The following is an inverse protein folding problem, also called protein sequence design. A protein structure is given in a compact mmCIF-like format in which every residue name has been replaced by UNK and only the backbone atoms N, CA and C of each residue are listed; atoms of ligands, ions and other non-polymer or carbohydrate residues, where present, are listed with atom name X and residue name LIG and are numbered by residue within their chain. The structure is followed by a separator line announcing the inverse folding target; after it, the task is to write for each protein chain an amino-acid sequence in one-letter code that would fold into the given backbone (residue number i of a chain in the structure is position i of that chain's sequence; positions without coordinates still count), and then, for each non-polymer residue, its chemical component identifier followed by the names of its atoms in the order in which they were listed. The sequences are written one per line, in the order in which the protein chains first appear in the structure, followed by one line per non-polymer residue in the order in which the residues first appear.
data_IF_085794145632
#
_entry.id   IF_085794145632
#
_cell.length_a   1.000
_cell.length_b   1.000
_cell.length_c   1.000
_cell.angle_alpha   90.00
_cell.angle_beta   90.00
_cell.angle_gamma   90.00
#
_symmetry.space_group_name_H-M   'P 1'
#
loop_
_entity.id
_entity.type
_entity.pdbx_description
1 polymer ?
#
# COMPACT_ATOMS: atom_id res chain seq x y z
N UNK A 1 6.72 11.09 6.60
CA UNK A 1 5.80 11.35 5.90
C UNK A 1 4.52 10.38 6.62
N UNK A 2 3.48 10.61 6.46
CA UNK A 2 2.19 9.88 7.05
C UNK A 2 1.08 10.65 5.71
N UNK A 3 0.29 9.24 5.77
CA UNK A 3 -0.70 9.17 4.81
C UNK A 3 -1.90 9.35 5.66
N UNK A 4 -3.31 9.82 4.96
CA UNK A 4 -4.30 9.50 6.17
C UNK A 4 -5.25 8.02 5.29
N UNK A 5 -5.39 7.16 6.32
CA UNK A 5 -5.82 5.72 6.02
C UNK A 5 -7.38 5.88 6.58
N UNK A 6 -8.31 6.02 5.74
CA UNK A 6 -9.38 6.12 6.66
C UNK A 6 -9.58 4.12 7.27
N UNK A 7 -9.44 3.39 6.95
CA UNK A 7 -9.54 1.90 7.89
C UNK A 7 -9.00 1.88 8.92
N UNK A 8 -7.93 3.01 9.48
CA UNK A 8 -6.85 2.49 10.33
C UNK A 8 -7.52 2.74 11.88
N UNK A 9 -7.59 2.00 12.63
CA UNK A 9 -8.36 1.74 13.60
C UNK A 9 -8.07 2.89 14.83
N UNK A 10 -8.74 3.57 15.31
CA UNK A 10 -8.08 4.79 16.57
C UNK A 10 -9.01 3.00 17.57
N UNK A 11 -7.91 3.53 18.37
CA UNK A 11 -8.05 1.93 19.64
C UNK A 11 -8.25 2.54 21.07
N UNK A 12 -9.02 1.90 22.26
CA UNK A 12 -8.39 2.62 23.31
C UNK A 12 -7.24 1.43 23.83
N UNK A 13 -6.68 2.20 24.73
CA UNK A 13 -5.80 1.55 25.44
C UNK A 13 -6.01 0.09 26.14
N UNK A 14 -5.49 -0.66 26.44
CA UNK A 14 -5.93 -1.91 27.51
C UNK A 14 -6.23 -1.55 28.96
N UNK A 15 -6.02 -0.37 29.05
CA UNK A 15 -6.22 0.55 30.71
C UNK A 15 -7.75 0.89 30.45
N UNK A 16 -8.42 1.39 28.78
CA UNK A 16 -9.53 2.12 29.13
C UNK A 16 -9.29 3.39 29.58
N UNK A 17 -7.96 3.95 29.44
CA UNK A 17 -8.09 5.54 29.81
C UNK A 17 -7.70 6.35 28.74
N UNK A 18 -6.68 5.60 27.60
CA UNK A 18 -6.30 6.88 26.33
C UNK A 18 -6.91 6.25 25.22
N UNK A 19 -6.65 7.21 24.61
CA UNK A 19 -7.24 7.04 22.83
C UNK A 19 -5.70 6.67 22.55
N UNK A 20 -5.32 5.66 21.37
CA UNK A 20 -4.26 5.07 20.92
C UNK A 20 -4.60 5.19 19.02
N UNK A 21 -4.07 5.91 18.28
CA UNK A 21 -3.45 5.62 17.16
C UNK A 21 -2.40 5.24 16.32
N UNK A 22 -2.31 4.65 15.17
CA UNK A 22 -1.39 3.85 15.00
C UNK A 22 0.50 4.74 14.94
N UNK A 23 0.13 5.92 14.92
CA UNK A 23 1.33 6.59 15.27
C UNK A 23 1.80 6.93 16.44
N UNK A 24 1.02 6.27 17.75
CA UNK A 24 1.23 6.37 18.83
C UNK A 24 2.06 5.24 19.42
N UNK A 25 3.26 5.31 20.82
CA UNK A 25 3.57 4.35 21.74
C UNK A 25 2.58 3.31 22.11
N UNK A 26 2.85 2.05 21.78
CA UNK A 26 1.98 1.02 22.43
C UNK A 26 0.73 0.62 21.36
N UNK A 27 0.37 1.48 20.65
CA UNK A 27 -0.73 1.07 19.57
C UNK A 27 -0.46 -0.39 18.94
N UNK A 28 -1.39 -0.68 19.26
CA UNK A 28 -1.57 -3.04 18.54
C UNK A 28 -0.92 -3.50 19.63
N UNK A 29 -0.44 -2.88 20.65
CA UNK A 29 0.03 -3.83 22.23
C UNK A 29 -1.16 -4.41 22.78
N UNK A 30 -2.03 -4.44 22.15
CA UNK A 30 -3.74 -4.92 23.38
C UNK A 30 -4.28 -3.69 23.22
N UNK A 31 -5.63 -3.71 22.83
CA UNK A 31 -7.05 -2.95 23.08
C UNK A 31 -8.01 -3.38 23.92
N UNK A 32 -8.69 -2.22 24.54
CA UNK A 32 -10.14 -2.39 24.81
C UNK A 32 -11.11 -2.46 23.99
N UNK A 33 -10.96 -2.36 22.99
CA UNK A 33 -11.79 -2.10 21.68
C UNK A 33 -11.53 -1.13 20.92
N UNK A 34 -12.25 -0.62 20.00
CA UNK A 34 -11.70 0.37 18.35
C UNK A 34 -12.72 1.51 18.58
N UNK A 35 -12.89 2.61 19.07
CA UNK A 35 -13.80 3.46 18.72
C UNK A 35 -14.28 4.14 17.45
N UNK A 36 -13.71 4.16 16.68
CA UNK A 36 -13.43 4.33 15.30
C UNK A 36 -12.44 3.93 13.74
N UNK A 37 -12.85 4.74 12.79
CA UNK A 37 -11.64 4.48 11.77
C UNK A 37 -11.08 5.75 10.82
N UNK A 38 -9.78 5.91 10.94
CA UNK A 38 -9.36 7.10 9.84
C UNK A 38 -8.57 7.99 10.88
N UNK A 39 -7.11 7.78 10.96
CA UNK A 39 -5.89 8.37 11.12
C UNK A 39 -4.78 8.66 10.02
N UNK A 40 -3.95 9.79 10.32
CA UNK A 40 -2.80 9.85 9.96
C UNK A 40 -1.74 8.40 10.21
N UNK A 41 -1.31 7.73 9.17
CA UNK A 41 -0.43 6.83 9.47
C UNK A 41 0.75 6.42 8.64
N UNK A 42 1.73 6.12 9.23
CA UNK A 42 2.93 5.53 8.45
C UNK A 42 2.71 4.54 7.45
N UNK A 43 3.61 4.29 6.26
CA UNK A 43 3.29 3.56 5.19
C UNK A 43 3.77 1.86 6.49
N UNK A 44 3.42 0.76 5.92
CA UNK A 44 3.66 -0.70 6.67
C UNK A 44 3.93 -0.49 7.89
N UNK A 45 2.98 0.94 9.09
CA UNK A 45 3.41 0.84 10.39
C UNK A 45 2.91 -0.72 11.45
N UNK A 46 1.55 -1.64 10.41
CA UNK A 46 1.84 -2.88 10.70
C UNK A 46 2.41 -3.63 10.22
N UNK A 47 3.70 -3.79 9.53
CA UNK A 47 4.01 -4.90 8.69
C UNK A 47 4.11 -6.39 8.78
N UNK A 48 4.77 -6.48 10.91
CA UNK A 48 5.04 -7.33 11.11
C UNK A 48 3.40 -8.20 11.64
N UNK A 49 2.05 -7.79 11.82
CA UNK A 49 0.98 -8.12 12.24
C UNK A 49 0.44 -8.69 11.26
N UNK A 50 0.66 -8.03 9.72
CA UNK A 50 0.31 -8.95 8.95
C UNK A 50 1.05 -9.49 7.91
N UNK A 51 1.17 -10.70 8.12
CA UNK A 51 1.64 -11.53 7.28
C UNK A 51 1.25 -11.38 5.40
N UNK A 52 0.33 -10.94 5.39
CA UNK A 52 -0.74 -10.80 3.80
C UNK A 52 -1.03 -8.91 3.72
N UNK A 53 -0.67 -8.87 2.47
CA UNK A 53 -0.81 -7.38 2.02
C UNK A 53 -2.92 -7.08 2.57
N UNK A 54 -2.93 -5.49 2.77
CA UNK A 54 -4.03 -4.96 3.69
C UNK A 54 -4.40 -5.95 4.05
N UNK A 55 -4.21 -6.69 5.27
CA UNK A 55 -5.00 -7.17 6.39
C UNK A 55 -5.28 -6.39 7.23
N UNK A 56 -5.26 -5.37 7.59
CA UNK A 56 -5.27 -4.28 8.74
C UNK A 56 -5.97 -3.19 8.30
N UNK A 57 -5.61 -2.13 7.46
CA UNK A 57 -6.08 -1.06 6.72
C UNK A 57 -5.30 -0.64 5.22
N UNK A 58 -5.26 -0.13 4.65
CA UNK A 58 -5.09 -0.05 3.38
C UNK A 58 -3.53 0.32 3.21
N UNK A 59 -2.78 1.36 4.13
CA UNK A 59 -1.64 1.52 4.16
C UNK A 59 -0.78 0.85 5.40
N UNK A 60 -1.33 -0.33 5.90
CA UNK A 60 -0.51 -0.92 7.10
C UNK A 60 0.36 -1.77 6.85
N UNK A 61 0.30 -2.32 5.77
CA UNK A 61 1.02 -3.77 5.50
C UNK A 61 2.16 -3.27 4.49
N UNK A 62 2.59 -4.43 4.45
CA UNK A 62 3.83 -4.06 3.47
C UNK A 62 3.33 -4.08 1.95
N UNK A 63 4.22 -3.43 1.39
CA UNK A 63 4.27 -3.43 -0.11
C UNK A 63 3.57 -4.31 -0.98
N UNK A 64 2.62 -4.21 -2.01
CA UNK A 64 2.29 -5.00 -3.07
C UNK A 64 3.30 -6.20 -3.50
N UNK A 65 3.08 -7.16 -3.38
CA UNK A 65 4.54 -8.20 -3.88
C UNK A 65 4.97 -7.92 -5.53
N UNK A 66 3.81 -7.90 -6.17
CA UNK A 66 4.06 -7.22 -7.86
C UNK A 66 4.81 -5.75 -8.06
N UNK A 67 4.64 -5.13 -6.91
CA UNK A 67 6.29 -4.02 -7.05
C UNK A 67 7.02 -4.18 -6.96
N UNK A 68 7.69 -5.39 -6.33
CA UNK A 68 8.85 -5.50 -6.14
C UNK A 68 9.51 -5.30 -5.10
N UNK A 69 9.25 -4.18 -4.15
CA UNK A 69 9.35 -3.43 -3.08
C UNK A 69 9.59 -4.28 -1.62
N UNK A 70 8.69 -5.72 -1.62
CA UNK A 70 9.06 -6.34 -0.64
C UNK A 70 9.32 -8.11 -1.27
N UNK A 71 10.09 -8.64 -0.72
CA UNK A 71 11.02 -9.85 -0.56
C UNK A 71 10.89 -11.11 0.59
N UNK A 72 9.23 -10.64 0.32
CA UNK A 72 8.75 -12.27 1.70
C UNK A 72 8.71 -11.70 3.20
N UNK A 73 8.12 -11.99 4.09
CA UNK A 73 7.69 -11.55 5.32
C UNK A 73 9.03 -11.68 6.15
N UNK A 74 10.29 -11.86 5.51
CA UNK A 74 11.91 -11.88 6.77
C UNK A 74 12.67 -10.85 5.75
N UNK A 75 12.22 -10.53 4.30
CA UNK A 75 12.98 -9.42 3.56
C UNK A 75 12.86 -8.11 3.89
N UNK A 76 13.78 -7.40 3.19
CA UNK A 76 14.05 -5.76 3.53
C UNK A 76 12.69 -5.82 2.57
N UNK A 77 11.59 -4.59 3.63
CA UNK A 77 10.21 -4.25 2.70
C UNK A 77 10.55 -2.83 2.56
N UNK A 78 10.04 -1.83 1.65
CA UNK A 78 9.84 -0.79 1.29
C UNK A 78 9.41 -0.06 1.34
N UNK A 79 8.40 0.65 2.71
CA UNK A 79 7.11 1.24 2.24
C UNK A 79 7.54 2.43 1.53
N UNK A 80 7.26 2.40 0.45
CA UNK A 80 7.31 4.01 -0.20
C UNK A 80 5.78 4.10 -1.15
N UNK A 81 5.17 5.22 -0.71
CA UNK A 81 4.28 5.17 -2.34
C UNK A 81 4.44 5.76 -3.45
N UNK A 82 3.82 5.25 -4.62
CA UNK A 82 3.77 5.84 -6.13
C UNK A 82 2.72 5.68 -6.50
N UNK A 83 2.06 6.64 -7.00
CA UNK A 83 0.82 7.17 -7.92
C UNK A 83 0.69 5.60 -9.06
N UNK A 84 2.07 5.39 -9.38
CA UNK A 84 2.22 4.44 -10.18
C UNK A 84 1.83 4.52 -12.01
N UNK A 85 2.61 5.38 -12.67
CA UNK A 85 2.51 5.72 -14.08
C UNK A 85 1.92 4.68 -14.88
N UNK A 86 1.78 4.38 -16.19
CA UNK A 86 1.69 3.55 -16.76
C UNK A 86 2.88 3.08 -17.71
N UNK A 87 3.89 4.24 -17.29
CA UNK A 87 5.39 3.90 -18.11
C UNK A 87 5.84 2.80 -17.24
N UNK A 88 5.28 2.41 -16.50
CA UNK A 88 5.78 0.99 -15.61
C UNK A 88 5.68 -0.34 -16.59
N UNK A 89 4.21 0.04 -17.48
CA UNK A 89 3.78 -1.20 -18.12
C UNK A 89 3.78 -1.01 -19.53
N UNK A 90 5.14 0.17 -20.12
CA UNK A 90 5.50 0.89 -21.71
C UNK A 90 7.17 0.64 -21.50
N UNK A 91 7.41 -0.22 -20.44
CA UNK A 91 9.23 -0.26 -20.38
C UNK A 91 10.33 -0.87 -21.14
N UNK A 92 9.42 -1.85 -22.22
CA UNK A 92 9.83 -3.15 -23.21
C UNK A 92 10.57 -3.74 -21.98
N UNK A 93 10.13 -4.05 -20.99
CA UNK A 93 11.01 -5.24 -19.95
C UNK A 93 9.63 -6.23 -19.49
N UNK A 94 9.95 -7.25 -19.36
CA UNK A 94 8.92 -8.25 -19.05
C UNK A 94 9.13 -8.66 -17.20
N UNK A 95 8.28 -7.49 -16.40
CA UNK A 95 8.85 -7.46 -15.28
C UNK A 95 8.58 -9.06 -14.20
N UNK A 96 7.18 -10.11 -14.72
CA UNK A 96 7.06 -10.53 -14.02
C UNK A 96 7.38 -12.55 -14.20
N UNK A 97 8.25 -12.35 -15.68
CA UNK A 97 8.77 -13.14 -16.28
C UNK A 97 8.03 -14.15 -17.07
N UNK A 98 6.79 -14.03 -17.40
CA UNK A 98 6.00 -14.62 -17.78
C UNK A 98 6.39 -14.98 -19.27
N UNK A 99 5.51 -16.13 -20.24
CA UNK A 99 5.79 -16.30 -21.50
C UNK A 99 4.55 -16.62 -22.17
N UNK A 100 4.51 -16.63 -23.20
CA UNK A 100 2.90 -17.13 -24.07
C UNK A 100 3.30 -18.96 -24.11
N UNK A 101 2.18 -19.19 -25.38
CA UNK A 101 1.98 -20.70 -25.07
C UNK A 101 3.16 -21.08 -26.11
N UNK A 102 4.42 -20.57 -26.98
CA UNK A 102 5.55 -20.63 -27.92
C UNK A 102 6.43 -20.38 -26.89
N UNK A 103 6.38 -19.95 -26.09
CA UNK A 103 7.72 -19.50 -24.72
C UNK A 103 8.69 -18.28 -25.40
N UNK A 104 7.50 -17.45 -26.01
CA UNK A 104 8.50 -15.66 -26.16
C UNK A 104 7.95 -15.25 -24.72
N UNK A 105 8.39 -14.09 -24.43
CA UNK A 105 8.43 -13.50 -23.28
C UNK A 105 6.95 -12.28 -24.05
N UNK A 106 6.04 -12.79 -22.82
CA UNK A 106 4.77 -11.60 -23.24
C UNK A 106 5.73 -9.97 -22.61
N UNK A 107 5.31 -9.36 -22.54
CA UNK A 107 6.00 -8.02 -22.78
C UNK A 107 4.78 -6.30 -22.82
N UNK A 108 4.96 -5.61 -21.79
CA UNK A 108 3.76 -4.99 -21.97
C UNK A 108 2.38 -4.94 -21.63
N UNK A 109 2.12 -6.33 -21.34
CA UNK A 109 0.28 -6.50 -21.61
C UNK A 109 -0.47 -5.73 -20.83
N UNK A 110 -0.03 -5.38 -20.04
CA UNK A 110 -1.58 -4.39 -19.37
C UNK A 110 -1.48 -3.61 -20.08
N UNK A 111 -0.89 -2.53 -21.60
CA UNK A 111 -0.85 -1.79 -22.22
C UNK A 111 -1.07 -2.20 -23.78
N UNK A 112 -0.89 -3.30 -24.07
CA UNK A 112 -0.99 -4.05 -25.77
C UNK A 112 -1.96 -3.10 -26.37
N UNK A 113 -3.21 -3.00 -25.49
CA UNK A 113 -4.17 -2.87 -26.64
C UNK A 113 -5.03 -3.97 -26.75
N UNK A 114 -4.55 -5.16 -26.15
CA UNK A 114 -4.85 -6.97 -26.60
C UNK A 114 -5.31 -7.42 -25.22
N UNK A 115 -5.98 -7.99 -25.74
CA UNK A 115 -6.90 -9.36 -24.16
C UNK A 115 -6.20 -10.72 -24.29
N UNK A 116 -4.93 -10.54 -23.09
CA UNK A 116 -3.85 -11.61 -23.57
C UNK A 116 -4.05 -12.65 -22.06
N UNK A 117 -5.27 -13.77 -23.28
CA UNK A 117 -5.78 -14.75 -22.60
C UNK A 117 -4.41 -15.67 -21.22
N UNK A 118 -4.75 -16.12 -20.45
CA UNK A 118 -4.64 -16.92 -19.46
C UNK A 118 -4.07 -16.38 -18.35
N UNK A 119 -4.35 -14.90 -17.60
CA UNK A 119 -4.22 -14.55 -16.00
C UNK A 119 -5.49 -14.42 -15.47
N UNK A 120 -5.63 -16.82 -15.09
CA UNK A 120 -6.37 -16.70 -13.99
C UNK A 120 -5.29 -15.75 -12.55
N UNK A 121 -6.28 -14.98 -11.43
CA UNK A 121 -6.34 -14.50 -10.36
C UNK A 121 -5.34 -15.53 -9.35
N UNK A 122 -4.43 -15.94 -9.48
CA UNK A 122 -4.07 -16.52 -7.65
C UNK A 122 -4.92 -16.93 -7.36
N UNK A 123 -5.13 -18.25 -6.82
CA UNK A 123 -6.19 -18.71 -6.56
C UNK A 123 -6.89 -18.24 -4.91
N UNK A 124 -5.63 -17.36 -4.19
CA UNK A 124 -5.75 -17.11 -3.17
C UNK A 124 -5.90 -15.44 -3.19
N UNK A 125 -6.00 -14.86 -4.68
CA UNK A 125 -6.20 -12.95 -4.42
C UNK A 125 -7.61 -12.67 -4.01
N UNK A 126 -7.26 -12.66 -2.71
CA UNK A 126 -8.84 -11.88 -1.96
C UNK A 126 -9.42 -10.55 -2.52
N UNK A 127 -8.72 -9.84 -3.52
CA UNK A 127 -9.15 -8.41 -3.76
C UNK A 127 -9.47 -8.19 -5.06
N UNK A 128 -10.26 -9.96 -6.13
CA UNK A 128 -10.87 -9.62 -7.12
C UNK A 128 -12.68 -9.58 -6.63
N UNK A 129 -13.43 -8.83 -7.13
CA UNK A 129 -14.92 -8.81 -6.91
C UNK A 129 -15.19 -10.39 -7.05
N UNK A 130 -14.49 -11.46 -8.12
CA UNK A 130 -14.83 -12.83 -8.05
C UNK A 130 -13.12 -13.27 -8.16
N UNK A 131 -13.36 -14.12 -7.39
CA UNK A 131 -12.00 -14.60 -7.29
C UNK A 131 -11.82 -16.27 -8.12
N UNK A 132 -10.90 -16.08 -9.40
CA UNK A 132 -10.97 -17.40 -10.42
C UNK A 132 -11.71 -17.15 -11.50
N UNK A 133 -12.37 -15.58 -11.81
CA UNK A 133 -12.71 -15.17 -13.43
C UNK A 133 -11.98 -14.67 -13.86
N UNK A 134 -11.55 -14.80 -14.89
CA UNK A 134 -10.17 -14.20 -15.81
C UNK A 134 -11.29 -13.26 -16.17
N UNK A 135 -10.50 -11.63 -15.88
CA UNK A 135 -11.37 -10.63 -16.73
C UNK A 135 -11.33 -10.56 -18.02
N UNK A 136 -12.17 -10.96 -18.81
CA UNK A 136 -11.82 -11.05 -20.32
C UNK A 136 -12.02 -9.99 -20.60
N UNK A 137 -10.44 -8.73 -20.58
CA UNK A 137 -11.09 -7.41 -21.19
C UNK A 137 -9.84 -6.97 -21.75
N UNK A 138 -9.61 -5.90 -22.48
CA UNK A 138 -8.59 -5.35 -23.11
C UNK A 138 -7.73 -4.98 -21.72
N UNK A 139 -6.30 -4.85 -21.65
CA UNK A 139 -5.71 -4.20 -21.11
C UNK A 139 -6.05 -4.22 -19.51
N UNK A 140 -6.44 -5.70 -18.99
CA UNK A 140 -6.56 -5.79 -17.50
C UNK A 140 -5.99 -5.34 -16.55
N UNK A 141 -6.51 -5.60 -15.28
CA UNK A 141 -5.65 -5.10 -14.24
C UNK A 141 -4.33 -6.94 -13.71
N UNK A 142 -5.22 -7.81 -14.11
CA UNK A 142 -4.44 -9.05 -14.14
C UNK A 142 -3.56 -8.81 -14.91
N UNK A 143 -3.37 -8.35 -16.46
CA UNK A 143 -2.22 -8.17 -17.26
C UNK A 143 -0.93 -7.35 -17.08
N UNK A 144 -1.29 -6.71 -15.64
CA UNK A 144 -0.28 -5.76 -15.17
C UNK A 144 1.38 -6.47 -14.98
N UNK A 145 2.02 -6.30 -15.48
CA UNK A 145 3.20 -7.36 -15.03
C UNK A 145 3.96 -6.51 -13.25
N UNK A 146 3.71 -5.18 -13.19
CA UNK A 146 3.59 -4.83 -12.08
C UNK A 146 2.69 -3.95 -11.23
N UNK A 147 2.48 -3.47 -10.46
CA UNK A 147 1.96 -2.57 -9.27
C UNK A 147 2.18 -1.55 -8.87
N UNK A 148 1.49 -0.90 -8.33
CA UNK A 148 2.04 0.13 -7.46
C UNK A 148 2.16 -0.28 -5.93
N UNK A 149 2.82 0.00 -4.90
CA UNK A 149 3.63 -0.61 -3.57
C UNK A 149 2.63 -0.50 -2.94
N UNK A 150 1.35 0.68 -2.41
CA UNK A 150 0.47 0.80 -2.39
C UNK A 150 -1.36 1.16 -3.23
N UNK A 151 -1.61 -0.12 -3.94
CA UNK A 151 -2.77 0.46 -4.79
C UNK A 151 -3.89 1.32 -4.21
N UNK A 152 -3.98 2.25 -3.38
CA UNK A 152 -4.88 3.08 -3.17
C UNK A 152 -4.54 4.44 -3.04
N UNK A 153 -5.57 5.30 -3.91
CA UNK A 153 -5.62 6.79 -3.77
C UNK A 153 -5.71 7.45 -2.62
N UNK A 154 -4.66 8.33 -2.10
CA UNK A 154 -3.95 9.36 -1.30
C UNK A 154 -5.26 9.97 -0.78
N UNK A 155 -6.19 10.22 0.40
CA UNK A 155 -7.05 11.30 0.30
C UNK A 155 -6.31 12.09 1.40
N UNK A 156 -5.43 12.14 1.66
CA UNK A 156 -4.71 12.88 2.72
C UNK A 156 -2.98 12.93 3.31
N UNK A 157 -2.00 13.99 2.72
CA UNK A 157 -1.21 13.65 3.58
C UNK A 157 -0.45 14.99 4.67
N UNK A 158 0.43 13.90 5.36
CA UNK A 158 0.67 14.61 6.41
C UNK A 158 2.37 14.98 6.48
N UNK A 159 2.57 15.85 6.33
CA UNK A 159 4.41 16.44 6.57
C UNK A 159 4.79 16.94 7.72
N UNK A 160 5.81 16.27 8.97
CA UNK A 160 6.17 17.32 10.25
C UNK A 160 7.77 17.69 10.31
N UNK A 161 7.47 18.64 9.96
CA UNK A 161 9.05 19.90 9.75
C UNK A 161 9.62 19.91 10.72
N UNK A 162 11.19 19.50 11.31
CA UNK A 162 11.41 20.17 12.41
C UNK A 162 12.86 20.55 12.37
N UNK A 163 12.98 21.86 13.30
CA UNK A 163 14.15 22.55 13.05
C UNK A 163 14.56 22.44 14.27
N UNK A 164 15.94 22.40 14.12
CA UNK A 164 16.72 22.09 15.95
C UNK A 164 17.96 23.48 15.78
N UNK A 165 17.39 24.43 16.19
CA UNK A 165 18.25 25.55 16.36
C UNK A 165 19.51 25.39 17.86
N UNK A 166 20.78 24.79 17.21
CA UNK A 166 22.03 25.09 18.20
C UNK A 166 22.09 26.09 18.87
N UNK A 167 22.10 27.20 18.60
CA UNK A 167 22.61 28.42 19.56
C UNK A 167 21.42 28.35 20.99
N UNK A 168 20.33 28.26 20.88
CA UNK A 168 19.34 28.20 21.80
C UNK A 168 18.99 26.76 22.32
N UNK A 169 19.48 25.62 21.96
CA UNK A 169 19.03 23.67 22.46
C UNK A 169 17.48 24.12 22.24
N UNK A 170 16.58 24.92 21.05
CA UNK A 170 15.03 25.42 21.00
C UNK A 170 14.60 24.16 19.81
N UNK A 171 13.88 23.78 19.50
CA UNK A 171 13.49 23.00 18.61
C UNK A 171 12.08 23.69 18.04
N UNK A 172 12.34 23.79 16.90
CA UNK A 172 10.42 24.07 16.35
C UNK A 172 9.62 23.15 15.58
N UNK A 173 8.68 22.93 15.64
CA UNK A 173 8.11 21.55 14.33
C UNK A 173 6.96 22.50 13.89
N UNK A 174 6.56 22.18 12.51
CA UNK A 174 5.86 22.67 11.83
C UNK A 174 4.82 21.97 11.16
N UNK A 175 3.75 21.36 11.00
CA UNK A 175 3.23 20.12 10.31
C UNK A 175 2.16 20.56 9.57
N UNK A 176 2.20 20.84 8.03
CA UNK A 176 1.51 20.52 7.06
C UNK A 176 0.78 19.49 6.96
N UNK A 177 -0.36 19.51 7.00
CA UNK A 177 -1.54 18.31 5.92
C UNK A 177 -2.24 18.98 4.87
N UNK A 178 -2.20 18.33 4.16
CA UNK A 178 -3.08 18.47 2.44
C UNK A 178 -3.96 16.99 2.36
N UNK A 179 -5.25 17.73 2.34
CA UNK A 179 -6.49 17.05 1.58
C UNK A 179 -7.20 16.77 0.39
N UNK A 180 -7.25 15.53 -0.15
CA UNK A 180 -7.35 15.30 -1.94
C UNK A 180 -9.09 15.01 -1.83
N UNK A 181 -9.70 14.86 -1.07
CA UNK A 181 -10.70 14.71 -1.22
C UNK A 181 -11.79 15.49 -2.04
N UNK A 182 -12.63 15.44 -3.19
CA UNK A 182 -13.22 16.11 -3.97
C UNK A 182 -13.98 16.87 -2.65
N UNK A 183 -14.72 17.70 -2.91
CA UNK A 183 -15.73 19.01 -2.67
C UNK A 183 -16.85 18.56 -2.39
#
# INVERSE_FOLDING_TARGET
MRVYDPRASIQVDPTGAHTQIPTDPGHGGGNNGTLGLGAFVDLGYAMNAAGAYNTVSFFSSAPHPKSFMFNGPNGPAVPVYDTWTNYYERDGINQDGDVDGNNNPVIDEGTDGIDNANDVPPANSVTYPNPGVAINAVDDVLERETSAPYPFALRGMQLVIRCFDASNNQTRQVTVTHDFTPE
#
